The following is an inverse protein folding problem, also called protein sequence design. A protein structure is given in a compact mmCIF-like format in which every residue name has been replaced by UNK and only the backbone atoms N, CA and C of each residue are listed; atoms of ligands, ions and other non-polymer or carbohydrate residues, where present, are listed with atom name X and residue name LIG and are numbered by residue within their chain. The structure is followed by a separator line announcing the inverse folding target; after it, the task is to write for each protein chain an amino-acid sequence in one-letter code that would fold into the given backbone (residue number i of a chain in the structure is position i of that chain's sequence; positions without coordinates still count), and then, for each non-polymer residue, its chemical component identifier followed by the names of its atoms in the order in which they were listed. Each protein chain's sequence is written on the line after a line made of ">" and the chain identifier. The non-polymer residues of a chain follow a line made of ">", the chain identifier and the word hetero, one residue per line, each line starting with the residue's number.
data_IF_566853425204
#
_entry.id   IF_566853425204
#
_cell.length_a   1.000
_cell.length_b   1.000
_cell.length_c   1.000
_cell.angle_alpha   90.00
_cell.angle_beta   90.00
_cell.angle_gamma   90.00
#
_symmetry.space_group_name_H-M   'P 1'
#
loop_
_entity.id
_entity.type
_entity.pdbx_description
1 polymer ?
#
# COMPACT_ATOMS: atom_id res chain seq x y z
N UNK A 1 7.44 2.04 -28.42
CA UNK A 1 8.44 0.88 -27.34
C UNK A 1 7.60 1.00 -25.96
N UNK A 2 8.08 0.16 -25.33
CA UNK A 2 7.50 0.01 -23.57
C UNK A 2 8.20 1.32 -22.78
N UNK A 3 7.71 2.25 -22.32
CA UNK A 3 7.73 3.05 -21.75
C UNK A 3 8.46 2.20 -19.87
N UNK A 4 8.96 2.79 -18.99
CA UNK A 4 9.41 2.18 -17.76
C UNK A 4 8.35 2.22 -17.01
N UNK A 5 7.11 3.00 -17.04
CA UNK A 5 5.93 3.28 -16.43
C UNK A 5 4.62 1.56 -17.64
N UNK A 6 4.88 1.58 -18.66
CA UNK A 6 4.25 0.42 -19.20
C UNK A 6 4.99 -0.44 -18.43
N UNK A 7 5.93 -1.05 -18.59
CA UNK A 7 6.37 -2.23 -17.35
C UNK A 7 5.87 -2.32 -16.34
N UNK A 8 5.74 -1.03 -15.45
CA UNK A 8 5.36 -1.26 -14.40
C UNK A 8 3.66 -2.11 -14.02
N UNK A 9 3.46 -0.80 -14.86
CA UNK A 9 1.17 -1.60 -15.36
C UNK A 9 0.86 -2.95 -15.91
N UNK A 10 2.05 -3.59 -16.64
CA UNK A 10 2.19 -4.88 -17.06
C UNK A 10 2.15 -5.88 -15.57
N UNK A 11 2.76 -5.38 -14.49
CA UNK A 11 2.99 -6.66 -13.43
C UNK A 11 1.74 -7.05 -12.91
N UNK A 12 1.61 -8.41 -12.72
CA UNK A 12 0.03 -9.10 -12.18
C UNK A 12 0.27 -9.11 -10.39
N UNK A 13 1.47 -9.42 -10.12
CA UNK A 13 1.38 -9.17 -8.47
C UNK A 13 2.16 -8.30 -7.83
N UNK A 14 2.13 -8.04 -6.90
CA UNK A 14 3.64 -7.45 -6.16
C UNK A 14 4.44 -7.32 -6.25
N UNK A 15 5.33 -8.77 -6.27
CA UNK A 15 6.41 -9.32 -6.50
C UNK A 15 6.92 -9.20 -7.81
N UNK A 16 6.01 -9.46 -8.56
CA UNK A 16 6.34 -8.52 -10.17
C UNK A 16 6.92 -7.37 -10.45
N UNK A 17 5.30 -6.29 -9.82
CA UNK A 17 5.79 -5.35 -9.33
C UNK A 17 6.98 -3.98 -8.69
N UNK A 18 7.45 -5.11 -7.65
CA UNK A 18 8.62 -5.15 -7.06
C UNK A 18 9.90 -5.60 -7.91
N UNK A 19 9.69 -6.72 -8.80
CA UNK A 19 11.00 -6.95 -9.37
C UNK A 19 10.96 -6.02 -10.50
N UNK A 20 10.06 -5.73 -11.14
CA UNK A 20 10.00 -4.30 -12.52
C UNK A 20 10.93 -3.30 -11.64
N UNK A 21 10.57 -2.42 -10.47
CA UNK A 21 11.31 -1.42 -10.17
C UNK A 21 12.70 -1.89 -9.75
N UNK A 22 13.25 -3.36 -8.73
CA UNK A 22 14.68 -3.59 -8.98
C UNK A 22 15.31 -3.42 -10.22
N UNK A 23 15.21 -3.56 -11.19
CA UNK A 23 15.05 -3.89 -12.75
C UNK A 23 15.76 -2.80 -12.98
N UNK A 24 14.54 -1.79 -13.09
CA UNK A 24 14.54 -0.35 -13.62
C UNK A 24 15.68 0.28 -12.69
N UNK A 25 15.96 0.45 -11.40
CA UNK A 25 17.05 0.72 -10.30
C UNK A 25 18.29 0.41 -10.97
N UNK A 26 18.51 -1.11 -11.07
CA UNK A 26 19.99 -1.81 -11.34
C UNK A 26 20.42 -2.26 -12.54
N UNK A 27 19.74 -1.85 -13.75
CA UNK A 27 19.39 -2.67 -14.95
C UNK A 27 19.08 -2.24 -16.08
N UNK A 28 18.84 -0.50 -16.10
CA UNK A 28 18.32 0.10 -16.53
C UNK A 28 18.38 -0.08 -18.21
N UNK A 29 19.46 -0.94 -18.58
CA UNK A 29 19.79 -1.39 -19.77
C UNK A 29 18.96 -2.81 -20.16
N UNK A 30 18.21 -3.75 -19.24
CA UNK A 30 18.05 -4.56 -19.31
C UNK A 30 16.67 -3.99 -20.49
N UNK A 31 15.99 -3.04 -19.72
CA UNK A 31 14.84 -2.48 -20.78
C UNK A 31 15.29 -2.15 -21.99
N UNK A 32 14.97 -2.71 -23.44
CA UNK A 32 14.56 -2.39 -24.50
C UNK A 32 14.20 -0.81 -25.03
N UNK A 33 15.44 -0.06 -25.60
CA UNK A 33 15.75 1.29 -26.08
C UNK A 33 14.85 1.30 -27.70
N UNK A 34 15.20 0.05 -28.42
CA UNK A 34 14.73 0.05 -30.01
C UNK A 34 14.67 -1.37 -30.65
N UNK A 35 14.79 -2.29 -29.80
CA UNK A 35 14.38 -3.52 -30.09
C UNK A 35 13.26 -4.08 -31.20
N UNK A 36 13.52 -4.76 -32.21
CA UNK A 36 12.53 -5.17 -32.97
C UNK A 36 11.29 -5.30 -32.14
N UNK A 37 10.15 -5.28 -33.03
CA UNK A 37 8.57 -5.54 -32.22
C UNK A 37 8.47 -7.42 -32.49
N UNK A 38 8.00 -7.82 -32.00
CA UNK A 38 7.64 -9.18 -32.60
C UNK A 38 6.50 -9.77 -33.38
N UNK A 39 6.73 -11.01 -33.77
CA UNK A 39 6.01 -11.38 -35.07
C UNK A 39 4.61 -11.63 -34.33
N UNK A 40 3.64 -11.30 -35.32
CA UNK A 40 2.19 -11.40 -35.21
C UNK A 40 1.62 -12.48 -34.24
N UNK A 41 0.61 -12.79 -33.85
CA UNK A 41 0.51 -13.64 -32.58
C UNK A 41 -0.41 -14.85 -33.83
N UNK A 42 -0.43 -14.72 -34.87
CA UNK A 42 -0.39 -16.10 -35.89
C UNK A 42 0.74 -16.75 -36.47
N UNK A 43 2.06 -16.25 -35.99
CA UNK A 43 3.23 -16.66 -36.47
C UNK A 43 3.91 -17.54 -35.56
N UNK A 44 4.55 -18.42 -35.74
CA UNK A 44 5.23 -19.71 -35.00
C UNK A 44 5.82 -19.49 -34.42
N UNK A 45 7.00 -18.26 -34.73
CA UNK A 45 7.22 -17.71 -32.78
C UNK A 45 6.84 -16.27 -32.14
N UNK A 46 5.31 -16.10 -32.53
CA UNK A 46 4.64 -14.61 -31.93
C UNK A 46 4.72 -14.14 -30.59
N UNK A 47 4.32 -12.60 -30.25
CA UNK A 47 4.67 -12.39 -29.72
C UNK A 47 5.22 -12.65 -28.13
N UNK A 48 5.71 -12.30 -27.32
CA UNK A 48 6.00 -12.72 -25.71
C UNK A 48 4.43 -12.86 -25.16
N UNK A 49 4.40 -13.98 -24.14
CA UNK A 49 2.69 -14.31 -23.79
C UNK A 49 2.59 -12.79 -22.28
N UNK A 50 3.40 -12.38 -22.06
CA UNK A 50 3.34 -11.63 -20.90
C UNK A 50 3.17 -9.99 -21.54
N UNK A 51 3.98 -9.63 -22.46
CA UNK A 51 4.02 -8.46 -22.65
C UNK A 51 3.41 -8.01 -23.71
N UNK A 52 3.59 -9.45 -24.65
CA UNK A 52 2.62 -9.23 -25.55
C UNK A 52 3.25 -8.21 -27.23
N UNK A 53 4.33 -7.86 -26.76
CA UNK A 53 5.15 -6.61 -27.70
C UNK A 53 6.16 -7.00 -28.35
N UNK A 54 7.31 -7.65 -26.99
CA UNK A 54 8.49 -8.47 -27.89
C UNK A 54 8.55 -9.70 -28.27
N UNK A 55 9.91 -9.72 -29.13
CA UNK A 55 9.57 -10.80 -29.40
C UNK A 55 10.15 -11.94 -28.70
N UNK A 56 9.81 -13.53 -28.57
CA UNK A 56 10.48 -14.55 -27.47
C UNK A 56 11.43 -14.87 -27.86
N UNK A 57 12.55 -15.39 -26.66
CA UNK A 57 13.60 -16.05 -26.95
C UNK A 57 13.79 -16.80 -27.82
N UNK A 58 14.52 -17.35 -28.48
CA UNK A 58 14.62 -18.23 -29.75
C UNK A 58 14.67 -19.79 -29.62
N UNK A 59 14.58 -19.96 -28.15
CA UNK A 59 13.83 -21.13 -27.71
C UNK A 59 12.44 -21.71 -28.04
N UNK A 60 12.56 -22.76 -28.71
CA UNK A 60 10.60 -23.13 -28.78
C UNK A 60 9.99 -23.09 -27.59
N UNK A 61 10.70 -23.50 -26.38
CA UNK A 61 10.10 -23.67 -25.45
C UNK A 61 9.91 -22.52 -24.07
N UNK A 62 10.31 -20.95 -24.92
CA UNK A 62 10.49 -19.71 -24.10
C UNK A 62 9.63 -18.95 -24.69
N UNK A 63 8.28 -18.91 -23.17
CA UNK A 63 6.80 -18.10 -23.56
C UNK A 63 7.16 -16.61 -23.45
N UNK A 64 8.33 -16.51 -23.16
CA UNK A 64 8.64 -14.48 -22.62
C UNK A 64 9.99 -14.39 -23.33
N UNK A 65 10.11 -12.92 -23.61
CA UNK A 65 11.27 -12.35 -23.99
C UNK A 65 11.59 -12.05 -22.84
N UNK A 66 13.55 -11.92 -22.97
CA UNK A 66 14.19 -11.60 -22.50
C UNK A 66 13.95 -10.92 -21.03
N UNK A 67 13.10 -9.74 -20.62
CA UNK A 67 13.00 -8.93 -19.65
C UNK A 67 11.37 -9.25 -18.93
N UNK A 68 11.03 -10.35 -19.77
CA UNK A 68 9.61 -10.49 -19.08
C UNK A 68 10.26 -12.29 -18.19
N UNK A 69 11.22 -12.61 -18.84
CA UNK A 69 11.45 -13.67 -17.99
C UNK A 69 12.37 -13.27 -17.31
N UNK A 70 13.46 -12.45 -16.77
CA UNK A 70 13.70 -11.75 -16.00
C UNK A 70 13.23 -11.29 -14.14
N UNK A 71 11.97 -10.73 -14.81
CA UNK A 71 10.87 -9.86 -13.82
C UNK A 71 10.48 -11.58 -13.61
N UNK A 72 9.95 -12.07 -14.29
CA UNK A 72 8.86 -13.98 -13.38
C UNK A 72 10.58 -14.44 -12.64
N UNK A 73 11.16 -14.26 -12.75
CA UNK A 73 12.66 -15.34 -12.43
C UNK A 73 13.19 -14.44 -11.10
N UNK A 74 13.17 -13.51 -11.26
CA UNK A 74 12.93 -12.41 -9.32
C UNK A 74 12.15 -12.17 -8.74
N UNK A 75 10.73 -12.16 -9.59
CA UNK A 75 9.38 -12.44 -8.54
C UNK A 75 9.61 -13.42 -7.71
N UNK A 76 9.27 -14.88 -7.98
CA UNK A 76 9.55 -15.85 -7.46
C UNK A 76 10.01 -15.79 -6.21
N UNK A 77 11.44 -14.69 -6.11
CA UNK A 77 12.01 -14.98 -5.19
C UNK A 77 11.49 -13.72 -4.00
N UNK A 78 10.17 -13.05 -4.51
CA UNK A 78 10.00 -12.22 -4.07
C UNK A 78 8.47 -12.08 -3.33
N UNK A 79 8.28 -13.12 -3.18
CA UNK A 79 6.57 -13.38 -2.77
C UNK A 79 6.62 -13.39 -1.42
N UNK A 80 7.48 -13.72 -0.67
CA UNK A 80 7.67 -13.28 1.35
C UNK A 80 7.70 -11.79 1.21
N UNK A 81 8.53 -11.37 0.81
CA UNK A 81 8.82 -9.76 0.50
C UNK A 81 7.27 -8.98 0.23
N UNK A 82 6.86 -9.33 -0.85
CA UNK A 82 6.13 -8.19 -1.37
C UNK A 82 4.72 -8.78 -0.56
N UNK A 83 4.44 -9.70 0.05
CA UNK A 83 3.07 -10.06 0.68
C UNK A 83 2.76 -8.72 1.77
N UNK A 84 3.95 -8.63 2.59
CA UNK A 84 3.44 -7.85 4.05
C UNK A 84 3.84 -6.24 3.59
N UNK A 85 4.31 -6.20 2.54
CA UNK A 85 4.35 -4.63 1.73
C UNK A 85 3.20 -3.89 1.09
N UNK A 86 2.83 -2.38 0.90
CA UNK A 86 2.29 -1.77 0.49
C UNK A 86 2.62 -0.79 -0.39
N UNK A 87 1.96 -0.30 -1.14
CA UNK A 87 2.42 0.62 -2.16
C UNK A 87 1.81 1.79 -2.03
N UNK A 88 2.58 2.82 -2.39
CA UNK A 88 2.41 4.08 -2.53
C UNK A 88 2.42 5.06 -3.76
N UNK A 89 1.03 5.13 -4.16
CA UNK A 89 1.01 6.26 -5.22
C UNK A 89 0.54 7.58 -5.45
N UNK A 90 2.17 8.67 -5.33
CA UNK A 90 1.94 9.97 -4.89
C UNK A 90 1.69 10.81 -6.02
N UNK A 91 0.80 11.60 -5.83
CA UNK A 91 0.46 12.47 -6.93
C UNK A 91 0.76 13.92 -6.15
N UNK A 92 1.51 14.95 -6.10
CA UNK A 92 2.12 15.81 -5.27
C UNK A 92 2.69 17.11 -5.98
N UNK A 93 2.40 18.14 -5.46
CA UNK A 93 2.85 19.30 -5.95
C UNK A 93 4.50 19.88 -6.21
N UNK A 94 5.18 18.84 -5.23
CA UNK A 94 6.82 18.79 -5.58
C UNK A 94 7.11 17.41 -4.51
N UNK A 95 8.03 16.88 -5.70
CA UNK A 95 8.65 15.47 -4.96
C UNK A 95 9.60 15.53 -3.93
N UNK A 96 9.80 14.55 -2.64
CA UNK A 96 10.62 15.14 -1.75
C UNK A 96 11.63 15.01 -2.28
N UNK A 97 13.04 15.59 -1.86
CA UNK A 97 14.02 15.91 -2.42
C UNK A 97 14.77 14.31 -2.00
N UNK A 98 14.58 13.93 -0.69
CA UNK A 98 15.25 12.62 -0.27
C UNK A 98 14.76 11.45 -1.30
N UNK A 99 13.46 11.49 -1.77
CA UNK A 99 13.09 10.55 -3.00
C UNK A 99 14.28 10.56 -4.58
N UNK A 100 15.03 11.61 -4.42
CA UNK A 100 15.57 11.55 -5.61
C UNK A 100 17.16 11.46 -5.23
N UNK A 101 17.34 11.41 -4.23
CA UNK A 101 19.32 11.34 -3.11
C UNK A 101 18.77 10.06 -2.92
N UNK A 102 17.92 9.17 -2.45
CA UNK A 102 17.59 7.81 -2.10
C UNK A 102 18.69 8.33 -0.57
N UNK A 103 18.22 9.19 -0.01
CA UNK A 103 18.72 9.25 1.22
C UNK A 103 17.80 8.88 2.38
N UNK A 104 18.01 8.79 3.86
CA UNK A 104 16.86 8.45 5.06
C UNK A 104 16.19 7.05 5.09
N UNK A 105 15.01 7.74 5.11
CA UNK A 105 14.11 6.23 4.56
C UNK A 105 14.08 5.30 3.79
N UNK A 106 14.21 6.36 2.30
CA UNK A 106 14.41 5.59 0.83
C UNK A 106 15.76 4.82 0.66
N UNK A 107 17.09 5.37 1.78
CA UNK A 107 18.39 4.41 1.34
C UNK A 107 17.85 2.93 1.80
N UNK A 108 17.26 2.76 3.36
CA UNK A 108 17.15 1.34 3.87
C UNK A 108 15.70 0.15 4.04
N UNK A 109 14.70 1.64 4.11
CA UNK A 109 13.40 0.70 4.26
C UNK A 109 13.11 1.21 2.99
N UNK A 110 12.83 1.68 2.07
CA UNK A 110 12.41 1.50 0.78
C UNK A 110 12.24 0.07 -0.10
N UNK A 111 11.95 -0.61 -0.34
CA UNK A 111 11.60 -1.79 -1.29
C UNK A 111 11.98 -1.24 -2.66
N UNK A 112 11.64 -0.45 -3.04
CA UNK A 112 11.63 -0.07 -4.18
C UNK A 112 11.00 1.16 -4.69
N UNK A 113 11.41 2.43 -5.55
CA UNK A 113 10.98 3.80 -5.89
C UNK A 113 10.40 3.69 -7.70
N UNK A 114 9.93 4.49 -7.80
CA UNK A 114 9.91 4.98 -8.69
C UNK A 114 9.15 6.34 -9.21
N UNK A 115 10.10 7.50 -9.99
CA UNK A 115 9.64 8.72 -10.20
C UNK A 115 9.38 8.76 -11.68
N UNK A 116 8.02 9.15 -12.23
CA UNK A 116 7.10 9.17 -12.92
C UNK A 116 7.30 10.37 -14.16
N UNK A 117 7.37 11.45 -12.79
CA UNK A 117 7.88 13.07 -13.90
C UNK A 117 7.98 13.86 -12.44
N UNK A 118 8.06 15.34 -12.50
CA UNK A 118 8.01 16.31 -11.86
C UNK A 118 6.79 16.20 -10.33
N UNK A 119 6.03 15.17 -10.55
CA UNK A 119 4.70 15.44 -8.95
C UNK A 119 4.16 13.85 -9.05
N UNK A 120 4.38 13.07 -9.64
CA UNK A 120 4.06 11.48 -9.72
C UNK A 120 5.20 10.86 -9.05
N UNK A 121 4.96 9.62 -8.28
CA UNK A 121 5.98 8.79 -8.00
C UNK A 121 5.31 7.52 -7.11
N UNK A 122 6.03 6.83 -7.32
CA UNK A 122 5.95 5.18 -6.98
C UNK A 122 6.43 4.52 -5.60
N UNK A 123 6.16 4.48 -4.40
CA UNK A 123 6.98 3.73 -3.54
C UNK A 123 6.28 2.57 -2.92
N UNK A 124 7.45 1.63 -2.59
CA UNK A 124 7.08 0.44 -2.05
C UNK A 124 7.84 0.17 -1.15
N UNK A 125 6.87 -0.35 0.14
CA UNK A 125 7.63 -0.12 1.50
C UNK A 125 6.60 -1.76 2.19
N UNK A 126 7.40 -1.79 3.17
CA UNK A 126 6.85 -3.01 4.43
C UNK A 126 5.48 -2.11 5.30
N UNK A 127 4.61 -2.86 5.09
CA UNK A 127 3.07 -2.22 6.07
C UNK A 127 3.62 -1.39 7.42
N UNK A 128 4.38 -2.07 7.87
CA UNK A 128 4.80 -1.32 9.43
C UNK A 128 5.54 -0.15 9.40
N UNK A 129 5.97 0.39 8.28
CA UNK A 129 7.19 1.48 7.97
C UNK A 129 6.41 2.64 7.77
N UNK A 130 5.21 2.48 7.37
CA UNK A 130 4.40 3.86 6.71
C UNK A 130 4.14 4.88 7.47
N UNK A 131 4.13 4.50 9.18
CA UNK A 131 3.48 5.40 10.12
C UNK A 131 5.53 6.34 10.10
N UNK A 132 6.18 5.55 10.10
CA UNK A 132 7.81 6.04 10.09
C UNK A 132 7.66 7.27 8.80
N UNK A 133 7.42 6.54 7.99
CA UNK A 133 7.37 7.23 6.38
C UNK A 133 6.75 8.60 6.02
N UNK A 134 5.39 8.37 6.95
CA UNK A 134 5.21 9.55 6.74
C UNK A 134 5.27 10.43 7.80
N UNK A 135 5.80 10.21 8.86
CA UNK A 135 6.20 11.80 9.53
C UNK A 135 7.30 12.27 9.31
N UNK A 136 8.10 11.06 8.81
CA UNK A 136 9.63 11.75 8.33
C UNK A 136 9.31 12.81 7.11
N UNK A 137 8.33 12.52 6.21
CA UNK A 137 7.59 13.36 4.92
C UNK A 137 7.25 14.68 5.50
N UNK A 138 6.47 14.84 6.56
CA UNK A 138 5.59 15.11 7.37
C UNK A 138 7.17 16.81 7.95
N UNK A 139 8.07 16.16 8.94
CA UNK A 139 9.33 16.62 8.98
C UNK A 139 9.82 17.22 8.22
N UNK A 140 10.22 16.80 7.09
CA UNK A 140 10.68 17.22 5.81
C UNK A 140 10.07 18.54 5.44
N UNK A 141 8.53 18.63 4.92
CA UNK A 141 7.85 19.04 3.79
C UNK A 141 7.17 19.79 4.64
N UNK A 142 6.11 19.48 5.52
CA UNK A 142 5.65 20.22 6.33
C UNK A 142 4.06 20.18 5.84
N UNK A 143 3.95 21.41 5.49
CA UNK A 143 2.64 22.03 4.88
C UNK A 143 2.60 22.63 3.54
N UNK A 144 3.81 22.60 2.70
CA UNK A 144 4.25 22.79 1.78
C UNK A 144 3.92 21.54 0.90
N UNK A 145 4.17 20.30 1.09
CA UNK A 145 3.72 19.50 0.24
C UNK A 145 2.49 19.35 0.46
N UNK A 146 1.32 19.37 -0.68
CA UNK A 146 0.34 19.04 -1.29
C UNK A 146 -0.22 18.17 -2.45
N UNK A 147 -1.53 17.40 -2.43
CA UNK A 147 -1.54 16.58 -3.50
C UNK A 147 -2.30 15.43 -2.55
N UNK A 148 -2.21 14.44 -3.32
CA UNK A 148 -2.43 13.18 -2.57
C UNK A 148 -1.75 12.09 -2.72
N UNK A 149 -1.90 11.12 -1.45
CA UNK A 149 -1.15 9.84 -1.34
C UNK A 149 -2.41 8.71 -1.67
N UNK A 150 -2.10 7.80 -2.47
CA UNK A 150 -2.80 6.62 -2.19
C UNK A 150 -2.14 5.49 -2.03
N UNK A 151 -2.69 5.05 -0.73
CA UNK A 151 -1.88 3.72 0.29
C UNK A 151 -2.80 2.41 -0.23
N UNK A 152 -2.48 1.39 -0.44
CA UNK A 152 -2.74 0.12 -0.55
C UNK A 152 -1.80 -1.17 -0.74
N UNK A 153 -2.54 -2.24 0.07
CA UNK A 153 -1.48 -3.25 0.06
C UNK A 153 -1.21 -3.96 -1.40
N UNK A 154 -0.52 -4.74 -1.98
CA UNK A 154 -0.09 -5.71 -2.85
C UNK A 154 -0.87 -6.57 -3.36
N UNK A 155 -1.01 -6.56 -4.47
CA UNK A 155 -1.92 -8.11 -4.83
C UNK A 155 -1.21 -9.23 -4.61
N UNK A 156 -2.05 -10.64 -4.48
CA UNK A 156 -1.36 -11.65 -5.01
C UNK A 156 -2.35 -12.28 -5.55
N UNK A 157 -1.20 -12.72 -6.52
CA UNK A 157 -1.54 -13.66 -8.08
C UNK A 157 -2.75 -14.65 -8.34
N UNK A 158 -3.85 -14.60 -7.02
CA UNK A 158 -5.11 -15.14 -7.65
C UNK A 158 -6.11 -14.46 -6.79
N UNK A 159 -6.06 -12.52 -6.66
CA UNK A 159 -7.00 -11.64 -5.84
C UNK A 159 -8.21 -10.72 -6.81
N UNK A 160 -8.10 -11.36 -8.16
CA UNK A 160 -9.12 -11.02 -9.09
C UNK A 160 -8.46 -10.20 -9.59
N UNK A 161 -7.68 -8.89 -9.49
CA UNK A 161 -7.58 -7.80 -10.02
C UNK A 161 -5.37 -8.02 -9.87
N UNK A 162 -5.38 -7.94 -11.03
CA UNK A 162 -3.78 -7.54 -11.20
C UNK A 162 -3.26 -6.33 -10.77
N UNK A 163 -1.57 -6.21 -10.47
CA UNK A 163 -1.40 -4.92 -9.96
C UNK A 163 -1.21 -4.05 -10.33
N UNK A 164 -0.94 -4.07 -12.07
CA UNK A 164 -1.32 -2.78 -12.96
C UNK A 164 -2.71 -2.60 -13.17
N UNK A 165 -3.53 -3.15 -13.14
CA UNK A 165 -5.08 -3.03 -12.97
C UNK A 165 -5.28 -1.64 -11.72
N UNK A 166 -4.64 -2.18 -10.80
CA UNK A 166 -4.68 -1.66 -9.47
C UNK A 166 -4.21 -0.25 -9.60
N UNK A 167 -2.64 -0.14 -9.83
CA UNK A 167 -2.20 1.46 -10.45
C UNK A 167 -2.74 2.11 -11.17
N UNK A 168 -3.26 1.55 -12.24
CA UNK A 168 -3.79 2.20 -13.71
C UNK A 168 -5.11 3.14 -12.80
N UNK A 169 -5.81 2.07 -11.76
CA UNK A 169 -6.95 2.91 -10.98
C UNK A 169 -6.68 4.17 -10.09
N UNK A 170 -5.83 3.27 -9.14
CA UNK A 170 -4.92 5.01 -8.49
C UNK A 170 -4.60 5.84 -9.14
N UNK A 171 -3.71 5.89 -10.41
CA UNK A 171 -3.12 7.20 -11.64
C UNK A 171 -4.75 7.48 -12.62
N UNK A 172 -6.08 7.01 -12.31
CA UNK A 172 -7.04 7.33 -13.06
C UNK A 172 -7.80 8.44 -11.77
N UNK A 173 -7.90 7.72 -10.54
CA UNK A 173 -8.70 8.16 -9.27
C UNK A 173 -8.06 9.80 -8.59
N UNK A 174 -6.66 10.08 -9.05
CA UNK A 174 -6.24 10.85 -8.84
C UNK A 174 -6.53 12.61 -9.33
N UNK A 175 -7.55 12.57 -10.66
CA UNK A 175 -7.98 13.64 -11.47
C UNK A 175 -8.66 14.12 -10.79
N UNK A 176 -9.34 14.03 -9.38
CA UNK A 176 -10.40 14.75 -9.11
C UNK A 176 -10.05 14.97 -7.96
N UNK A 177 -9.01 15.07 -7.73
CA UNK A 177 -8.51 15.75 -6.53
C UNK A 177 -7.60 16.87 -7.06
N UNK A 178 -8.08 17.99 -5.75
CA UNK A 178 -7.16 19.56 -5.68
C UNK A 178 -5.57 19.48 -5.19
N UNK A 179 -4.83 20.27 -5.26
CA UNK A 179 -4.03 20.99 -4.74
C UNK A 179 -3.60 21.61 -3.39
N UNK A 180 -4.67 22.02 -2.84
CA UNK A 180 -4.95 22.84 -1.65
C UNK A 180 -3.84 21.83 -0.48
N UNK A 181 -4.24 20.85 -0.12
CA UNK A 181 -3.27 20.33 1.15
C UNK A 181 -3.16 18.56 0.89
N UNK A 182 -2.16 18.62 1.29
CA UNK A 182 -1.81 17.22 1.19
C UNK A 182 -2.91 15.95 2.19
N UNK A 183 -3.76 14.94 0.94
CA UNK A 183 -4.41 14.28 1.60
C UNK A 183 -3.86 12.69 1.12
N UNK A 184 -4.55 11.69 2.63
CA UNK A 184 -4.13 10.31 2.30
C UNK A 184 -5.26 9.40 2.12
N UNK A 185 -5.40 8.78 0.78
CA UNK A 185 -6.63 7.57 0.86
C UNK A 185 -5.82 6.63 1.09
N UNK A 186 -6.70 5.99 2.11
CA UNK A 186 -6.22 4.35 2.55
C UNK A 186 -6.68 3.44 2.02
N UNK A 187 -6.65 2.60 1.15
CA UNK A 187 -7.58 1.40 1.40
C UNK A 187 -6.62 -0.17 2.44
N UNK A 188 -7.27 -0.36 3.04
CA UNK A 188 -7.14 -1.92 3.11
C UNK A 188 -7.10 -3.13 2.50
N UNK A 189 -7.60 -3.10 1.81
CA UNK A 189 -7.76 -4.34 0.70
C UNK A 189 -7.34 -3.61 -0.95
N UNK A 190 -7.08 -4.48 -1.80
CA UNK A 190 -6.82 -3.55 -3.10
C UNK A 190 -7.68 -3.60 -3.94
N UNK A 191 -8.87 -4.83 -3.97
CA UNK A 191 -10.34 -4.21 -5.12
C UNK A 191 -10.84 -3.24 -4.16
N UNK A 192 -10.53 -2.53 -3.10
CA UNK A 192 -11.05 -1.33 -2.54
C UNK A 192 -11.20 0.01 -3.45
N UNK A 193 -9.76 -0.20 -4.05
CA UNK A 193 -9.78 0.70 -5.21
C UNK A 193 -10.70 0.99 -6.30
N UNK A 194 -11.40 -0.55 -6.55
CA UNK A 194 -11.89 -0.39 -7.96
C UNK A 194 -13.79 0.13 -7.58
N UNK A 195 -13.82 0.31 -6.44
CA UNK A 195 -15.26 0.66 -5.76
C UNK A 195 -15.08 1.27 -4.39
N UNK A 196 -14.61 2.71 -4.96
CA UNK A 196 -14.24 3.95 -3.48
C UNK A 196 -14.94 4.24 -3.32
N UNK A 197 -15.86 4.51 -3.42
CA UNK A 197 -17.34 5.33 -3.24
C UNK A 197 -18.13 5.10 -1.95
N UNK A 198 -18.34 3.82 -1.87
CA UNK A 198 -18.80 3.41 -0.04
C UNK A 198 -17.64 3.73 0.61
N UNK A 199 -16.37 3.29 0.94
CA UNK A 199 -15.54 3.86 1.79
C UNK A 199 -15.81 5.34 2.15
N UNK A 200 -15.63 5.94 0.90
CA UNK A 200 -15.68 7.58 0.81
C UNK A 200 -16.63 8.28 1.89
N UNK A 201 -18.09 7.57 1.09
CA UNK A 201 -19.34 7.81 2.07
C UNK A 201 -19.11 7.91 3.46
N UNK A 202 -18.46 6.92 4.24
CA UNK A 202 -18.54 6.16 5.17
C UNK A 202 -17.51 6.98 5.81
N UNK A 203 -16.49 7.90 5.80
CA UNK A 203 -15.30 8.73 6.08
C UNK A 203 -14.39 7.83 6.30
N UNK A 204 -14.27 6.72 5.63
CA UNK A 204 -13.07 5.57 5.63
C UNK A 204 -12.20 5.70 4.77
N UNK A 205 -11.58 6.57 4.08
CA UNK A 205 -10.99 6.54 3.03
C UNK A 205 -10.41 7.89 2.72
N UNK A 206 -10.89 9.38 2.76
CA UNK A 206 -9.69 10.26 2.18
C UNK A 206 -9.59 10.91 3.92
N UNK A 207 -8.51 11.44 3.85
CA UNK A 207 -7.88 12.03 5.61
C UNK A 207 -7.24 13.10 5.38
N UNK A 208 -6.84 13.88 5.87
CA UNK A 208 -5.45 14.96 5.74
C UNK A 208 -4.16 14.14 6.23
N UNK A 209 -3.49 14.66 6.10
CA UNK A 209 -2.11 13.63 6.58
C UNK A 209 -1.92 13.72 7.87
N UNK A 210 -2.31 14.80 8.63
CA UNK A 210 -1.88 15.02 10.01
C UNK A 210 -3.50 14.17 11.12
N UNK A 211 -4.76 14.31 10.33
CA UNK A 211 -5.65 13.07 11.08
C UNK A 211 -5.16 11.84 10.85
N UNK A 212 -4.57 11.44 9.61
CA UNK A 212 -4.32 9.91 9.54
C UNK A 212 -3.12 9.43 10.01
N UNK A 213 -1.98 10.49 10.34
CA UNK A 213 -0.64 10.32 11.42
C UNK A 213 -1.62 9.78 13.07
N UNK A 214 -2.56 10.91 13.21
CA UNK A 214 -3.29 10.82 14.68
C UNK A 214 -3.84 9.49 14.54
N UNK A 215 -4.42 8.78 13.34
CA UNK A 215 -5.30 7.47 13.32
C UNK A 215 -4.36 6.44 13.56
N UNK A 216 -2.87 6.00 12.43
CA UNK A 216 -1.50 5.30 12.70
C UNK A 216 -1.17 5.64 14.60
N UNK A 217 -1.24 6.82 14.56
CA UNK A 217 -1.07 7.12 16.65
C UNK A 217 -1.61 5.82 17.15
N UNK A 218 -3.25 6.28 17.16
CA UNK A 218 -4.18 5.69 17.84
C UNK A 218 -3.72 4.15 18.00
N UNK A 219 -3.60 3.51 16.34
CA UNK A 219 -3.41 2.15 15.90
C UNK A 219 -1.76 1.44 16.82
N UNK A 220 -1.35 2.03 17.02
CA UNK A 220 0.06 1.90 17.21
C UNK A 220 0.16 2.05 18.60
N UNK A 221 -0.78 2.74 19.59
CA UNK A 221 -0.96 2.62 21.17
C UNK A 221 -1.93 1.14 21.46
N UNK A 222 -3.29 1.28 20.47
CA UNK A 222 -3.96 0.28 20.71
C UNK A 222 -3.61 -0.89 20.79
N UNK A 223 -2.52 -1.59 19.77
CA UNK A 223 -1.77 -2.67 19.37
C UNK A 223 -1.12 -2.98 20.54
N UNK A 224 -0.42 -1.91 20.99
CA UNK A 224 0.74 -2.18 21.87
C UNK A 224 0.26 -2.35 23.51
N UNK A 225 -0.94 -1.86 24.20
CA UNK A 225 -1.39 -1.73 25.07
C UNK A 225 -2.65 -3.27 24.78
N UNK A 226 -3.10 -3.39 24.44
CA UNK A 226 -4.34 -4.38 23.96
C UNK A 226 -3.31 -6.19 23.41
N UNK A 227 -3.37 -6.52 24.21
CA UNK A 227 -3.07 -8.42 23.69
C UNK A 227 -4.10 -8.65 22.47
N UNK A 228 -3.17 -9.72 21.57
CA UNK A 228 -4.72 -10.01 20.26
C UNK A 228 -6.05 -10.80 20.50
N UNK A 229 -5.99 -11.10 22.20
CA UNK A 229 -7.21 -12.25 22.47
C UNK A 229 -8.21 -10.76 22.91
N UNK A 230 -7.70 -10.00 23.77
CA UNK A 230 -8.14 -8.40 24.16
C UNK A 230 -8.76 -7.44 22.94
N UNK A 231 -7.76 -7.95 22.03
CA UNK A 231 -8.51 -6.69 20.83
C UNK A 231 -9.65 -7.64 20.10
N UNK A 232 -9.45 -8.75 19.89
CA UNK A 232 -10.60 -10.13 19.64
C UNK A 232 -11.90 -9.47 20.33
N UNK A 233 -12.05 -9.60 21.56
CA UNK A 233 -13.01 -9.72 22.46
C UNK A 233 -13.95 -8.64 23.11
N UNK A 234 -12.73 -7.15 22.49
CA UNK A 234 -13.58 -5.87 22.28
C UNK A 234 -14.06 -5.68 21.13
N UNK A 235 -13.59 -6.55 19.85
CA UNK A 235 -14.29 -6.26 18.69
C UNK A 235 -15.29 -7.33 18.80
N UNK A 236 -15.18 -7.94 19.64
CA UNK A 236 -17.08 -8.71 19.73
C UNK A 236 -17.92 -8.00 20.34
N UNK A 237 -17.66 -7.43 21.52
CA UNK A 237 -18.07 -6.51 22.31
C UNK A 237 -19.00 -5.47 21.74
N UNK A 238 -18.15 -4.41 20.80
CA UNK A 238 -18.73 -3.78 20.41
C UNK A 238 -19.38 -3.70 19.06
N UNK A 239 -19.59 -4.92 19.26
CA UNK A 239 -20.61 -5.51 17.81
C UNK A 239 -22.07 -6.19 18.51
N UNK A 240 -21.67 -6.48 19.74
CA UNK A 240 -23.22 -6.72 20.59
C UNK A 240 -24.43 -5.68 20.07
N UNK A 241 -25.66 -6.23 19.99
CA UNK A 241 -26.59 -5.64 19.68
C UNK A 241 -27.94 -5.93 21.02
N UNK A 242 -27.19 -6.33 22.03
CA UNK A 242 -28.29 -6.31 23.20
C UNK A 242 -27.55 -5.53 24.22
N UNK A 243 -27.85 -4.43 24.61
CA UNK A 243 -27.87 -3.70 25.77
C UNK A 243 -27.23 -4.00 26.68
N UNK A 244 -28.12 -4.51 27.28
CA UNK A 244 -27.98 -5.94 28.74
C UNK A 244 -26.90 -6.45 28.69
N UNK A 245 -26.22 -7.42 27.78
CA UNK A 245 -25.50 -7.97 27.78
C UNK A 245 -24.06 -7.14 27.43
N UNK A 246 -24.41 -6.20 26.81
CA UNK A 246 -23.40 -4.98 26.55
C UNK A 246 -22.53 -4.71 28.00
N UNK A 247 -23.47 -4.17 28.82
CA UNK A 247 -23.12 -3.20 30.18
C UNK A 247 -22.27 -4.72 31.23
N UNK A 248 -22.88 -5.97 31.11
CA UNK A 248 -22.28 -7.06 31.75
C UNK A 248 -21.28 -7.39 31.20
N UNK A 249 -21.10 -8.14 30.26
CA UNK A 249 -19.70 -8.24 29.74
C UNK A 249 -18.49 -7.34 29.48
N UNK A 250 -18.97 -5.82 29.12
CA UNK A 250 -18.23 -5.18 29.25
C UNK A 250 -17.54 -4.67 30.64
N UNK A 251 -18.19 -5.03 31.79
CA UNK A 251 -17.68 -4.90 33.51
C UNK A 251 -15.78 -5.84 33.62
N UNK A 252 -16.96 -6.79 32.68
CA UNK A 252 -16.03 -8.67 32.68
C UNK A 252 -14.18 -8.56 31.75
N UNK A 253 -14.64 -7.10 30.87
CA UNK A 253 -13.70 -7.36 29.83
C UNK A 253 -12.80 -6.18 30.30
N UNK A 254 -13.04 -5.33 30.99
CA UNK A 254 -12.70 -4.11 31.87
C UNK A 254 -11.34 -4.64 32.88
N UNK A 255 -12.48 -5.42 33.75
CA UNK A 255 -11.45 -6.11 35.21
C UNK A 255 -10.34 -7.25 34.60
N UNK A 256 -10.09 -7.40 33.46
CA UNK A 256 -9.21 -8.43 32.82
C UNK A 256 -8.00 -7.93 32.96
N UNK A 257 -8.12 -6.25 32.08
CA UNK A 257 -7.21 -5.54 31.14
C UNK A 257 -6.31 -4.48 32.18
N UNK A 258 -5.11 -4.41 31.55
CA UNK A 258 -3.90 -3.56 32.69
C UNK A 258 -4.78 -1.85 32.89
N UNK A 259 -3.84 -1.81 33.57
CA UNK A 259 -4.73 -0.36 33.85
C UNK A 259 -4.43 0.58 32.94
N UNK A 260 -3.49 0.80 32.30
CA UNK A 260 -3.11 1.59 30.98
C UNK A 260 -3.71 1.30 29.83
N UNK A 261 -4.16 0.44 29.77
CA UNK A 261 -5.21 -0.19 29.04
C UNK A 261 -6.92 0.16 29.14
N UNK A 262 -7.19 0.31 30.45
CA UNK A 262 -8.11 0.69 30.98
C UNK A 262 -8.48 2.09 30.95
N UNK A 263 -7.11 3.21 31.07
CA UNK A 263 -6.98 4.18 31.09
C UNK A 263 -7.75 5.01 29.28
N UNK A 264 -6.60 4.07 28.62
CA UNK A 264 -6.73 4.31 27.16
C UNK A 264 -8.50 4.43 26.29
N UNK A 265 -8.51 2.86 26.98
CA UNK A 265 -10.04 2.95 26.83
C UNK A 265 -11.07 3.82 26.95
N UNK A 266 -10.91 4.05 28.14
CA UNK A 266 -11.92 5.02 29.05
C UNK A 266 -12.22 6.49 28.47
N UNK A 267 -10.35 6.82 28.37
CA UNK A 267 -10.10 7.98 27.76
C UNK A 267 -10.64 8.69 26.06
N UNK A 268 -10.33 7.43 25.41
CA UNK A 268 -11.18 7.35 24.48
C UNK A 268 -12.69 7.40 24.07
N UNK A 269 -13.29 6.81 25.05
CA UNK A 269 -14.37 6.85 24.83
C UNK A 269 -14.57 5.52 24.09
N UNK A 270 -14.49 4.68 23.47
CA UNK A 270 -14.62 4.02 22.48
C UNK A 270 -15.87 3.17 22.40
N UNK A 271 -16.73 3.04 23.63
CA UNK A 271 -18.19 2.31 23.30
C UNK A 271 -19.24 3.04 22.26
N UNK A 272 -18.83 4.59 22.64
CA UNK A 272 -19.67 5.60 21.96
C UNK A 272 -18.91 5.76 19.95
N UNK A 273 -18.24 4.83 20.15
CA UNK A 273 -17.41 5.55 18.80
C UNK A 273 -18.39 4.62 17.43
N UNK A 274 -18.62 5.12 16.30
CA UNK A 274 -19.05 4.71 15.07
C UNK A 274 -18.45 3.71 15.09
N UNK A 275 -19.41 2.49 14.80
CA UNK A 275 -18.95 1.31 14.10
C UNK A 275 -17.34 0.93 12.60
N UNK A 276 -17.74 2.11 11.83
CA UNK A 276 -16.79 2.63 10.85
C UNK A 276 -15.47 2.94 11.00
N UNK A 277 -15.31 3.73 12.30
CA UNK A 277 -14.31 4.32 12.81
C UNK A 277 -13.32 3.19 13.83
N UNK A 278 -14.08 1.98 14.55
CA UNK A 278 -13.82 0.79 15.44
C UNK A 278 -12.90 -0.41 14.17
N UNK A 279 -14.11 -0.26 13.35
CA UNK A 279 -13.43 -0.98 11.88
C UNK A 279 -11.82 -0.52 11.32
N UNK A 280 -12.32 1.07 11.18
CA UNK A 280 -11.03 1.58 10.70
C UNK A 280 -9.48 1.64 11.87
N UNK A 281 -9.83 1.40 12.97
CA UNK A 281 -8.79 1.05 13.58
C UNK A 281 -8.61 0.32 13.44
N UNK A 282 -9.02 -1.22 13.55
CA UNK A 282 -8.81 -2.86 13.57
C UNK A 282 -7.95 -2.78 11.99
N UNK A 283 -8.46 -2.23 10.75
CA UNK A 283 -7.60 -2.24 9.61
C UNK A 283 -6.21 -1.46 9.31
N UNK A 284 -6.31 -0.36 10.37
CA UNK A 284 -4.81 0.41 10.41
C UNK A 284 -4.07 -0.79 11.47
N UNK A 285 -4.21 -1.39 12.62
CA UNK A 285 -3.79 -1.88 13.57
C UNK A 285 -2.82 -2.96 12.51
N UNK A 286 -2.83 -3.26 12.03
CA UNK A 286 -1.97 -4.56 10.37
C UNK A 286 -1.35 -3.85 10.18
N UNK A 287 -1.05 -2.22 10.09
CA UNK A 287 0.24 -1.61 9.03
C UNK A 287 1.14 -0.21 10.33
N UNK A 288 0.63 -1.19 11.50
CA UNK A 288 1.88 -0.18 12.63
C UNK A 288 2.51 -1.31 13.39
N UNK A 289 3.67 -1.20 13.59
CA UNK A 289 4.66 -1.90 14.61
C UNK A 289 4.03 -1.15 16.31
N UNK A 290 4.45 -2.53 16.95
CA UNK A 290 4.70 -2.47 18.49
C UNK A 290 5.33 -1.18 18.83
N UNK A 291 4.85 -0.56 20.11
CA UNK A 291 6.15 0.44 20.66
C UNK A 291 6.60 -0.64 21.15
N UNK A 292 8.23 -0.19 20.78
CA UNK A 292 9.01 -0.90 21.74
C UNK A 292 9.11 -0.68 23.55
N UNK A 293 8.21 -1.42 23.76
CA UNK A 293 8.05 -1.42 25.63
C UNK A 293 9.83 -1.85 26.09
N UNK A 294 10.31 -0.92 26.98
CA UNK A 294 11.25 -0.82 27.04
C UNK A 294 11.05 -1.68 28.59
#
# INVERSE_FOLDING_TARGET
>A
MLSSFDWLRRSRTGAELLATLQYLTAEPDLFPTGEEIGPPHSALNGPCQRCWVYPRLSSPRRKYCRVCQAILARARKLNKVSRPSIVVWGFVNRLPQQLWTSEGFYEHDALGTYVHDEHHFLLLMRRYELKTWLRELVIYHGADLKGLMQIFPTTAARQGASMGEILCRAVHLEARFSMDRLRVRFFSAPYQLLTPRTRDREGLLTFEVSEFLSLLEMAAVFRTLLRPEEQASLHELVNLEDPSEEQFYWGRFVGRLSQEAKDMLSSWNIRHWPKNRIKLLYELVDYVAFYQTH
#
